data_IF_700712967501
#
_entry.id   IF_700712967501
#
_cell.length_a   1.000
_cell.length_b   1.000
_cell.length_c   1.000
_cell.angle_alpha   90.00
_cell.angle_beta   90.00
_cell.angle_gamma   90.00
#
_symmetry.space_group_name_H-M   'P 1'
#
loop_
_entity.id
_entity.type
_entity.pdbx_description
1 polymer ?
#
# COMPACT_ATOMS: atom_id res chain seq x y z
N UNK A 1 1.62 -9.11 14.66
CA UNK A 1 0.98 -7.70 15.42
C UNK A 1 1.02 -7.32 16.68
N UNK A 2 1.45 -6.74 17.41
CA UNK A 2 1.30 -6.30 18.83
C UNK A 2 -0.03 -6.73 19.66
N UNK A 3 -0.38 -6.96 20.63
CA UNK A 3 -1.40 -7.24 21.53
C UNK A 3 -0.96 -6.21 22.23
N UNK A 4 -2.30 -5.36 22.80
CA UNK A 4 -2.22 -4.37 23.69
C UNK A 4 -3.21 -4.64 24.80
N UNK A 5 -3.81 -3.71 25.78
CA UNK A 5 -4.70 -4.61 26.60
C UNK A 5 -6.18 -5.32 26.23
N UNK A 6 -6.20 -6.17 27.25
CA UNK A 6 -7.10 -7.30 26.75
C UNK A 6 -6.99 -7.96 25.31
N UNK A 7 -5.83 -8.11 24.92
CA UNK A 7 -5.29 -9.01 23.63
C UNK A 7 -5.71 -8.00 22.54
N UNK A 8 -6.26 -7.04 22.18
CA UNK A 8 -6.87 -5.86 21.13
C UNK A 8 -5.35 -6.09 20.65
N UNK A 9 -5.45 -6.10 19.13
CA UNK A 9 -4.79 -5.43 18.08
C UNK A 9 -4.07 -3.96 18.17
N UNK A 10 -2.92 -4.30 18.01
CA UNK A 10 -2.17 -2.58 18.40
C UNK A 10 -1.26 -2.76 17.05
N UNK A 11 -1.72 -1.75 15.86
CA UNK A 11 -0.58 -2.29 15.17
C UNK A 11 0.55 -1.03 15.45
N UNK A 12 1.75 -1.23 15.19
CA UNK A 12 2.99 -0.55 15.54
C UNK A 12 3.66 -0.04 14.49
N UNK A 13 2.94 0.10 13.24
CA UNK A 13 3.37 0.40 12.06
C UNK A 13 2.24 0.59 11.19
N UNK A 14 2.42 1.52 10.24
CA UNK A 14 1.14 1.94 9.21
C UNK A 14 1.94 3.00 8.04
N UNK A 15 1.87 2.15 6.72
CA UNK A 15 2.53 3.14 6.13
C UNK A 15 1.67 2.55 4.67
N UNK A 16 1.26 3.89 4.05
CA UNK A 16 0.56 4.33 2.68
C UNK A 16 1.31 4.80 1.82
N UNK A 17 1.35 4.52 0.03
CA UNK A 17 1.91 4.57 -0.77
C UNK A 17 0.42 5.27 -1.74
N UNK A 18 0.25 6.11 -2.46
CA UNK A 18 -0.28 6.34 -3.46
C UNK A 18 0.24 5.96 -4.93
N UNK A 19 -0.19 5.07 -5.63
CA UNK A 19 -0.23 4.25 -7.07
C UNK A 19 0.21 5.05 -8.06
N UNK A 20 -0.96 5.93 -8.20
CA UNK A 20 -0.48 7.03 -9.16
C UNK A 20 0.21 8.49 -8.79
N UNK A 21 0.34 9.08 -7.85
CA UNK A 21 1.21 9.75 -7.23
C UNK A 21 2.06 9.51 -6.51
N UNK A 22 2.65 10.94 -5.89
CA UNK A 22 4.09 10.57 -5.27
C UNK A 22 3.37 10.34 -3.50
N UNK A 23 2.29 10.88 -3.05
CA UNK A 23 2.17 10.54 -2.07
C UNK A 23 2.59 9.45 -1.14
N UNK A 24 3.58 9.54 0.12
CA UNK A 24 3.94 8.38 0.68
C UNK A 24 3.51 8.64 2.02
N UNK A 25 2.79 8.24 3.10
CA UNK A 25 2.81 8.23 4.31
C UNK A 25 3.21 6.97 4.94
N UNK A 26 4.03 7.07 6.03
CA UNK A 26 4.66 6.16 7.02
C UNK A 26 4.84 6.54 8.68
N UNK A 27 4.32 5.85 9.57
CA UNK A 27 4.17 6.12 10.97
C UNK A 27 4.47 4.90 11.65
N UNK A 28 5.23 5.41 12.34
CA UNK A 28 5.73 4.25 13.83
C UNK A 28 4.87 4.63 15.19
N UNK A 29 4.11 3.86 15.32
CA UNK A 29 3.11 4.83 16.28
C UNK A 29 3.51 4.49 17.56
N UNK A 30 2.97 5.15 18.33
CA UNK A 30 3.78 5.02 19.91
C UNK A 30 2.49 4.00 20.46
N UNK A 31 3.07 3.78 21.29
CA UNK A 31 2.54 2.40 22.84
C UNK A 31 1.37 3.51 23.32
N UNK A 32 -0.12 3.34 23.50
CA UNK A 32 -0.42 4.19 24.12
C UNK A 32 -0.89 4.09 25.32
N UNK A 33 -0.09 3.50 26.30
CA UNK A 33 0.36 2.97 28.00
C UNK A 33 1.47 2.51 28.10
N UNK A 34 2.41 2.26 29.35
CA UNK A 34 3.47 2.12 29.46
C UNK A 34 3.98 -0.12 29.31
N UNK A 35 4.64 0.04 29.32
CA UNK A 35 5.41 -1.31 28.87
C UNK A 35 4.97 -2.53 29.75
N UNK A 36 5.06 -2.00 30.92
CA UNK A 36 4.28 -2.78 32.17
C UNK A 36 3.01 -2.99 32.55
N UNK A 37 2.52 -1.99 31.89
CA UNK A 37 0.84 -2.47 31.96
C UNK A 37 0.25 -3.78 31.50
N UNK A 38 0.99 -4.11 30.37
CA UNK A 38 0.60 -5.59 29.43
C UNK A 38 0.89 -6.48 30.27
N UNK A 39 -0.06 -7.59 30.41
CA UNK A 39 -0.33 -8.74 31.05
C UNK A 39 1.27 -9.46 30.46
N UNK A 40 2.21 -10.60 30.86
CA UNK A 40 3.13 -10.90 30.78
C UNK A 40 2.87 -11.91 29.75
N UNK A 41 1.64 -12.79 29.25
CA UNK A 41 1.75 -12.83 28.10
C UNK A 41 1.94 -12.12 26.66
N UNK A 42 1.24 -10.93 26.57
CA UNK A 42 1.57 -10.11 25.92
C UNK A 42 2.86 -9.26 25.80
N UNK A 43 2.91 -9.37 26.69
CA UNK A 43 4.59 -9.11 26.69
C UNK A 43 5.58 -10.08 25.99
N UNK A 44 5.21 -11.01 26.47
CA UNK A 44 5.88 -12.26 25.82
C UNK A 44 5.68 -12.12 24.22
N UNK A 45 4.84 -11.81 23.60
CA UNK A 45 4.34 -12.11 22.28
C UNK A 45 5.09 -11.18 21.37
N UNK A 46 4.77 -9.70 21.98
CA UNK A 46 4.85 -8.51 21.23
C UNK A 46 6.69 -8.93 21.68
N UNK A 47 7.61 -9.18 22.47
CA UNK A 47 9.09 -9.34 22.08
C UNK A 47 9.27 -10.08 20.97
N UNK A 48 8.29 -11.64 20.84
CA UNK A 48 8.59 -12.44 19.94
C UNK A 48 9.10 -11.56 18.77
N UNK A 49 7.49 -10.85 18.39
CA UNK A 49 7.28 -10.24 17.40
C UNK A 49 8.37 -9.10 16.95
N UNK A 50 8.89 -8.19 17.85
CA UNK A 50 10.14 -7.85 17.58
C UNK A 50 11.18 -8.06 17.59
N UNK A 51 11.69 -9.06 18.10
CA UNK A 51 12.98 -10.05 17.93
C UNK A 51 13.24 -10.91 16.68
N UNK A 52 12.12 -11.32 15.83
CA UNK A 52 11.90 -12.13 14.95
C UNK A 52 11.56 -11.59 13.86
N UNK A 53 10.65 -10.88 14.02
CA UNK A 53 10.20 -10.21 12.36
C UNK A 53 9.93 -8.47 12.00
N UNK A 54 9.72 -8.02 13.12
CA UNK A 54 9.73 -6.12 12.57
C UNK A 54 10.63 -5.64 12.81
N UNK A 55 11.57 -5.86 14.69
CA UNK A 55 12.13 -5.13 14.77
C UNK A 55 12.20 -3.90 16.06
N UNK A 56 10.28 -3.40 15.76
CA UNK A 56 9.89 -2.51 16.49
C UNK A 56 10.10 -2.84 17.78
N UNK A 57 10.15 -1.74 18.54
CA UNK A 57 10.01 -1.81 20.13
C UNK A 57 8.77 -1.62 20.47
N UNK A 58 8.39 -1.78 21.71
CA UNK A 58 7.39 -1.38 22.44
C UNK A 58 7.47 0.66 22.65
N UNK A 59 8.18 1.00 22.61
CA UNK A 59 8.60 2.45 22.92
C UNK A 59 9.30 3.09 21.41
N UNK A 60 9.64 2.65 20.35
CA UNK A 60 10.07 3.46 19.32
C UNK A 60 9.14 4.00 18.12
N UNK A 61 7.84 4.49 18.60
CA UNK A 61 6.90 5.31 18.17
C UNK A 61 6.84 6.45 18.79
N UNK A 62 6.72 7.09 17.18
CA UNK A 62 6.78 9.21 17.09
C UNK A 62 4.96 9.06 17.07
N UNK A 63 4.26 8.61 16.50
CA UNK A 63 3.05 8.53 16.21
C UNK A 63 1.74 8.66 16.70
N UNK A 64 1.21 9.36 17.31
CA UNK A 64 0.13 9.06 18.55
C UNK A 64 -1.11 8.14 17.43
N UNK A 65 -1.51 6.90 17.78
CA UNK A 65 -2.42 6.12 17.14
C UNK A 65 -3.66 6.82 16.75
N UNK A 66 -4.34 7.61 17.47
CA UNK A 66 -5.83 8.11 16.72
C UNK A 66 -5.38 8.91 15.56
N UNK A 67 -4.45 10.18 16.25
CA UNK A 67 -4.22 10.60 14.27
C UNK A 67 -3.79 10.20 13.51
N UNK A 68 -2.57 8.94 13.12
CA UNK A 68 -2.69 8.17 11.96
C UNK A 68 -3.93 7.71 11.55
N UNK A 69 -4.66 6.91 12.29
CA UNK A 69 -5.83 6.04 11.74
C UNK A 69 -6.54 7.18 11.20
N UNK A 70 -7.09 8.89 11.62
CA UNK A 70 -7.42 9.71 11.30
C UNK A 70 -6.51 10.45 9.98
N UNK A 71 -5.54 10.40 9.54
CA UNK A 71 -4.82 10.72 8.38
C UNK A 71 -5.16 9.42 7.39
N UNK A 72 -4.90 8.18 7.68
CA UNK A 72 -5.45 6.88 7.05
C UNK A 72 -6.96 6.79 6.26
N UNK A 73 -7.64 7.51 7.24
CA UNK A 73 -9.03 7.56 6.93
C UNK A 73 -9.27 8.64 5.55
N UNK A 74 -8.64 9.75 6.39
CA UNK A 74 -8.55 10.93 5.42
C UNK A 74 -7.72 10.99 4.10
N UNK A 75 -7.02 10.35 3.78
CA UNK A 75 -6.37 10.13 2.54
C UNK A 75 -7.23 9.01 1.82
N UNK A 76 -7.52 7.52 2.52
CA UNK A 76 -8.48 6.69 2.21
C UNK A 76 -9.78 7.23 1.64
N UNK A 77 -10.36 8.47 2.02
CA UNK A 77 -11.78 8.77 1.24
C UNK A 77 -12.02 9.18 0.20
N UNK A 78 -10.85 9.86 -0.68
CA UNK A 78 -10.61 9.87 -1.68
C UNK A 78 -10.14 8.59 -2.74
N UNK A 79 -9.30 7.69 -2.70
CA UNK A 79 -9.00 6.69 -3.36
C UNK A 79 -10.41 5.89 -4.03
N UNK A 80 -9.68 5.66 -5.30
CA UNK A 80 -10.66 4.69 -6.12
C UNK A 80 -10.70 2.95 -5.03
N UNK A 81 -9.77 2.94 -5.48
CA UNK A 81 -9.67 1.43 -4.60
C UNK A 81 -8.25 1.25 -3.39
N UNK A 82 -8.49 0.65 -1.90
CA UNK A 82 -7.56 0.08 -1.24
C UNK A 82 -6.78 -1.12 -1.61
N UNK A 83 -5.95 -0.99 -1.57
CA UNK A 83 -5.01 -2.44 -1.63
C UNK A 83 -4.52 -2.82 -0.63
N UNK A 84 -3.83 -3.74 0.09
CA UNK A 84 -3.27 -4.19 1.25
C UNK A 84 -3.05 -5.90 1.09
N UNK A 85 -2.20 -6.46 1.74
CA UNK A 85 -1.62 -8.00 1.92
C UNK A 85 -1.95 -8.42 3.46
N UNK A 86 -2.40 -9.37 3.11
CA UNK A 86 -3.44 -10.29 4.70
C UNK A 86 -4.51 -10.08 4.68
N UNK A 87 -5.00 -10.79 5.47
CA UNK A 87 -6.28 -10.87 5.84
C UNK A 87 -6.85 -10.14 6.32
N UNK A 88 -5.86 -10.32 8.08
CA UNK A 88 -5.99 -9.40 9.47
C UNK A 88 -6.04 -7.71 8.70
N UNK A 89 -4.95 -7.68 7.82
CA UNK A 89 -4.69 -6.12 7.23
C UNK A 89 -6.25 -5.64 6.67
N UNK A 90 -6.73 -6.27 5.85
CA UNK A 90 -8.14 -6.01 4.96
C UNK A 90 -8.99 -6.27 5.81
N UNK A 91 -9.40 -7.06 6.71
CA UNK A 91 -10.44 -6.48 7.67
C UNK A 91 -10.48 -5.67 8.58
N UNK A 92 -8.84 -4.95 9.32
CA UNK A 92 -8.68 -3.88 9.79
C UNK A 92 -9.27 -2.76 8.93
N UNK A 93 -8.30 -2.97 7.43
CA UNK A 93 -8.37 -0.74 6.68
C UNK A 93 -10.19 -1.08 6.60
N UNK A 94 -10.83 -1.99 6.31
CA UNK A 94 -12.13 -2.29 6.00
C UNK A 94 -12.75 -1.97 6.84
N UNK A 95 -12.66 -2.31 8.20
CA UNK A 95 -13.28 -1.74 9.35
C UNK A 95 -12.89 -0.30 9.48
N UNK A 96 -11.27 0.14 9.68
CA UNK A 96 -11.26 1.78 9.69
C UNK A 96 -12.09 2.74 8.97
N UNK A 97 -11.96 2.02 7.29
CA UNK A 97 -12.30 3.03 6.58
C UNK A 97 -13.63 3.17 5.59
N UNK A 98 -14.34 2.13 6.31
CA UNK A 98 -15.95 1.78 5.95
C UNK A 98 -15.70 1.37 4.19
N UNK A 99 -14.66 1.06 3.64
CA UNK A 99 -14.81 0.85 2.29
C UNK A 99 -14.04 -0.27 1.78
N UNK A 100 -14.42 -0.94 0.64
CA UNK A 100 -13.99 -2.18 0.50
C UNK A 100 -12.54 -2.03 -0.27
N UNK A 101 -11.70 -3.14 0.58
CA UNK A 101 -10.33 -3.60 1.19
C UNK A 101 -10.18 -4.91 0.00
N UNK A 102 -9.25 -4.52 -0.85
CA UNK A 102 -8.35 -5.89 -2.03
C UNK A 102 -7.03 -6.37 -1.29
N UNK A 103 -7.40 -7.81 -0.56
CA UNK A 103 -6.11 -8.21 -0.57
C UNK A 103 -5.57 -8.65 -1.41
N UNK A 104 -4.68 -8.37 -1.76
CA UNK A 104 -3.27 -8.94 -3.08
C UNK A 104 -3.42 -10.18 -2.63
N UNK A 105 -3.03 -11.11 -1.69
CA UNK A 105 -2.67 -12.15 -1.02
C UNK A 105 -3.30 -13.39 -1.31
N UNK A 106 -4.55 -13.06 -1.78
CA UNK A 106 -5.58 -13.70 -2.34
C UNK A 106 -5.35 -13.99 -3.85
N UNK A 107 -5.03 -13.11 -4.51
CA UNK A 107 -4.70 -13.13 -5.72
C UNK A 107 -3.43 -14.00 -6.18
N UNK A 108 -4.07 -15.16 -6.76
CA UNK A 108 -2.64 -16.12 -7.38
C UNK A 108 -1.04 -15.54 -7.95
N UNK A 109 -1.73 -14.34 -8.79
CA UNK A 109 -1.35 -13.61 -9.59
C UNK A 109 0.26 -12.58 -8.98
N UNK A 110 -0.51 -12.39 -8.16
CA UNK A 110 0.01 -11.41 -6.85
C UNK A 110 1.42 -12.46 -6.65
N UNK A 111 1.33 -13.17 -5.87
CA UNK A 111 2.63 -14.56 -5.83
C UNK A 111 3.69 -14.59 -6.69
N UNK A 112 3.61 -14.31 -7.82
CA UNK A 112 4.08 -14.45 -8.85
C UNK A 112 5.13 -13.04 -8.99
N UNK A 113 4.10 -12.06 -9.19
CA UNK A 113 5.00 -10.87 -9.36
C UNK A 113 5.74 -10.47 -8.15
N UNK A 114 5.14 -10.39 -6.90
CA UNK A 114 6.20 -10.46 -5.81
C UNK A 114 7.17 -11.13 -5.58
N UNK A 115 7.45 -12.20 -6.01
CA UNK A 115 9.00 -13.12 -6.36
C UNK A 115 10.11 -12.27 -7.30
N UNK A 116 9.69 -11.40 -7.75
CA UNK A 116 10.21 -10.41 -9.11
C UNK A 116 10.75 -9.30 -8.70
N UNK A 117 10.09 -8.76 -7.49
CA UNK A 117 10.41 -7.10 -6.84
C UNK A 117 11.83 -7.78 -5.87
N UNK A 118 13.30 -7.72 -6.36
CA UNK A 118 14.44 -7.33 -5.64
C UNK A 118 14.58 -6.18 -4.47
N UNK A 119 13.99 -5.20 -5.33
CA UNK A 119 14.39 -4.19 -4.53
C UNK A 119 13.73 -3.91 -3.28
N UNK A 120 14.96 -3.43 -1.91
CA UNK A 120 14.02 -3.59 -0.74
C UNK A 120 14.32 -1.47 -0.01
N UNK A 121 13.18 -1.38 -0.28
CA UNK A 121 13.35 0.33 0.36
C UNK A 121 12.88 0.15 1.26
N UNK A 122 13.79 0.69 2.90
CA UNK A 122 13.06 0.31 3.77
C UNK A 122 12.88 1.96 4.94
N UNK A 123 12.41 1.67 5.78
CA UNK A 123 12.51 3.17 6.80
C UNK A 123 13.61 3.20 7.45
N UNK A 124 13.78 4.45 7.57
CA UNK A 124 15.14 4.86 8.77
C UNK A 124 15.41 4.31 9.85
N UNK A 125 14.31 3.76 10.40
CA UNK A 125 14.16 2.83 11.75
C UNK A 125 14.34 1.47 11.22
N UNK A 126 14.41 1.08 10.19
CA UNK A 126 14.62 -0.03 9.55
C UNK A 126 16.06 -0.45 9.15
N UNK A 127 16.42 0.59 8.29
CA UNK A 127 17.57 0.46 7.96
C UNK A 127 18.73 0.29 9.02
N UNK A 128 18.70 1.31 9.80
CA UNK A 128 19.63 1.54 11.02
C UNK A 128 19.00 -0.21 12.15
N UNK A 129 18.41 -0.40 12.45
CA UNK A 129 18.20 -2.31 12.94
C UNK A 129 18.62 -3.02 12.21
N UNK A 130 18.45 -2.86 10.88
CA UNK A 130 18.67 -4.17 10.11
C UNK A 130 20.56 -4.13 9.85
N UNK A 131 21.44 -2.88 10.07
CA UNK A 131 22.56 -2.62 10.03
C UNK A 131 23.33 -3.20 11.47
N UNK A 132 22.77 -2.86 12.43
CA UNK A 132 22.99 -2.82 13.36
C UNK A 132 22.98 -4.96 13.86
N UNK A 133 22.08 -5.39 13.72
CA UNK A 133 21.90 -6.47 14.08
C UNK A 133 21.93 -7.41 13.10
N UNK A 134 22.20 -7.55 11.83
CA UNK A 134 22.21 -8.46 11.14
C UNK A 134 21.15 -8.91 10.67
N UNK A 135 19.72 -8.57 11.15
CA UNK A 135 18.54 -9.06 10.78
C UNK A 135 18.06 -8.76 9.37
N UNK A 136 16.80 -9.17 9.20
CA UNK A 136 16.47 -8.62 7.61
C UNK A 136 14.31 -8.54 8.29
N UNK A 137 14.54 -7.46 9.18
CA UNK A 137 13.12 -6.66 9.40
C UNK A 137 12.51 -6.70 8.26
N UNK A 138 11.08 -7.10 8.51
CA UNK A 138 9.78 -6.14 7.75
C UNK A 138 9.43 -5.19 8.30
N UNK A 139 9.40 -3.98 6.99
CA UNK A 139 8.84 -2.90 7.45
C UNK A 139 7.87 -2.83 6.44
N UNK A 140 6.70 -1.99 6.93
CA UNK A 140 5.01 -1.75 6.34
C UNK A 140 5.97 -0.95 5.49
N UNK A 141 6.49 0.28 5.08
CA UNK A 141 6.79 0.86 4.04
C UNK A 141 7.51 0.29 2.87
N UNK A 142 8.08 -0.35 3.50
CA UNK A 142 8.62 -1.56 2.06
C UNK A 142 7.69 -2.16 1.61
N UNK A 143 6.84 -2.82 2.19
CA UNK A 143 5.73 -3.70 1.42
C UNK A 143 4.64 -2.60 0.79
N UNK A 144 4.61 -1.65 1.08
CA UNK A 144 3.30 -0.47 0.50
C UNK A 144 4.19 -0.39 -0.45
N UNK A 145 5.40 0.10 -0.88
CA UNK A 145 6.65 0.61 -2.15
C UNK A 145 6.35 -0.64 -2.91
N UNK A 146 6.46 -1.85 -2.76
CA UNK A 146 6.62 -2.89 -3.45
C UNK A 146 4.85 -3.44 -4.08
N UNK A 147 4.35 -2.84 -3.15
CA UNK A 147 2.39 -3.17 -3.83
C UNK A 147 2.26 -1.98 -5.19
N UNK A 148 2.89 -0.44 -4.64
CA UNK A 148 2.97 -0.27 -5.44
C UNK A 148 3.74 -0.26 -6.95
N UNK A 149 5.05 -0.71 -6.88
CA UNK A 149 5.86 -0.70 -7.84
C UNK A 149 4.99 -1.90 -8.64
N UNK A 150 4.36 -2.74 -8.56
CA UNK A 150 3.69 -3.94 -8.87
C UNK A 150 2.35 -3.40 -9.68
N UNK A 151 2.16 -2.53 -8.80
CA UNK A 151 0.58 -2.25 -9.42
C UNK A 151 1.04 -1.18 -10.57
N UNK A 152 1.76 -0.30 -10.71
CA UNK A 152 2.24 0.45 -11.91
C UNK A 152 2.89 -0.30 -13.04
N UNK A 153 3.67 -1.17 -13.00
CA UNK A 153 4.29 -2.14 -13.66
C UNK A 153 3.02 -2.78 -14.63
N UNK A 154 1.82 -3.17 -14.12
CA UNK A 154 0.98 -3.91 -14.90
C UNK A 154 -0.44 -2.39 -15.90
N UNK A 155 -0.46 -1.56 -15.19
CA UNK A 155 -1.04 -0.18 -15.89
C UNK A 155 -0.12 0.09 -17.30
N UNK A 156 1.50 0.11 -17.30
CA UNK A 156 2.09 0.06 -18.57
C UNK A 156 1.87 -1.65 -19.48
N UNK A 157 1.55 -2.56 -18.77
CA UNK A 157 1.62 -3.90 -19.65
C UNK A 157 0.36 -3.48 -20.39
N UNK A 158 -0.62 -3.43 -19.90
CA UNK A 158 -2.03 -3.13 -20.99
C UNK A 158 -1.92 -1.66 -21.91
N UNK A 159 -1.15 -0.95 -21.35
CA UNK A 159 -0.67 0.38 -22.52
C UNK A 159 -0.04 0.11 -23.82
N UNK A 160 1.13 -1.01 -22.95
CA UNK A 160 1.87 -1.75 -24.29
C UNK A 160 1.12 -2.41 -25.20
N UNK A 161 0.31 -3.67 -24.72
CA UNK A 161 -0.83 -4.40 -25.41
C UNK A 161 -1.71 -3.78 -26.15
N UNK A 162 -2.22 -2.54 -25.95
CA UNK A 162 -3.30 -1.72 -26.74
C UNK A 162 -2.88 -0.85 -27.73
N UNK A 163 -1.39 -0.97 -27.88
CA UNK A 163 -0.56 0.13 -28.70
C UNK A 163 -0.38 -1.01 -30.13
N UNK A 164 0.19 -2.35 -29.73
CA UNK A 164 0.71 -3.29 -30.44
C UNK A 164 -0.77 -3.68 -31.26
N UNK A 165 -1.94 -3.37 -31.13
CA UNK A 165 -3.26 -3.36 -31.87
C UNK A 165 -4.01 -2.68 -32.85
N UNK A 166 -2.51 -1.62 -33.12
CA UNK A 166 -2.97 -0.59 -33.94
C UNK A 166 -2.26 -0.54 -34.96
N UNK A 167 -1.18 -1.31 -35.32
CA UNK A 167 -0.80 -1.67 -36.74
C UNK A 167 -0.92 -2.82 -38.02
N UNK A 168 -1.90 -2.85 -38.08
CA UNK A 168 -2.69 -4.04 -39.44
C UNK A 168 -3.85 -3.07 -39.60
N UNK A 169 -3.09 -2.63 -41.65
CA UNK A 169 -4.04 -2.31 -42.38
C UNK A 169 -3.86 -1.18 -43.14
N UNK A 170 -2.91 -1.63 -44.44
CA UNK A 170 -2.47 -0.65 -45.49
C UNK A 170 -3.59 -0.86 -46.42
N UNK A 171 -3.40 0.46 -46.98
CA UNK A 171 -3.63 1.53 -48.39
C UNK A 171 -5.07 0.95 -49.01
N UNK A 172 -6.07 1.76 -49.70
CA UNK A 172 -5.92 2.10 -51.10
C UNK A 172 -6.70 3.42 -51.45
N UNK A 173 -6.86 3.93 -52.36
CA UNK A 173 -7.34 5.27 -52.90
C UNK A 173 -9.03 5.95 -53.53
N UNK A 174 -9.58 6.52 -53.00
CA UNK A 174 -9.51 8.41 -54.20
C UNK A 174 -10.89 8.78 -54.20
N UNK A 175 -10.84 9.96 -54.37
CA UNK A 175 -11.31 11.11 -54.37
C UNK A 175 -12.48 11.03 -54.41
N UNK A 176 -13.71 11.90 -53.36
CA UNK A 176 -14.10 13.58 -54.00
C UNK A 176 -15.15 14.05 -53.18
N UNK A 177 -15.09 15.63 -53.06
CA UNK A 177 -15.89 16.45 -52.62
C UNK A 177 -16.69 16.75 -51.42
N UNK A 178 -16.40 18.12 -50.97
CA UNK A 178 -17.05 19.26 -50.80
C UNK A 178 -18.27 18.86 -49.29
N UNK A 179 -17.68 20.00 -48.54
CA UNK A 179 -18.13 20.92 -47.74
C UNK A 179 -19.09 20.58 -46.36
N UNK A 180 -18.97 20.63 -45.07
CA UNK A 180 -20.12 20.69 -44.11
C UNK A 180 -18.76 21.13 -42.58
N UNK A 181 -19.40 22.35 -42.07
CA UNK A 181 -18.94 23.27 -41.60
C UNK A 181 -19.29 22.55 -40.10
N UNK A 182 -17.70 22.49 -39.25
CA UNK A 182 -17.63 21.43 -37.92
C UNK A 182 -18.89 21.57 -36.80
N UNK A 183 -19.69 20.73 -35.78
CA UNK A 183 -19.68 21.61 -34.95
C UNK A 183 -18.70 20.88 -33.51
N UNK A 184 -19.72 21.95 -32.68
CA UNK A 184 -18.55 22.34 -31.57
C UNK A 184 -18.50 21.34 -30.36
N UNK A 185 -17.26 21.25 -30.18
CA UNK A 185 -16.53 20.24 -29.51
C UNK A 185 -17.35 19.70 -27.85
N UNK A 186 -17.51 18.37 -27.62
CA UNK A 186 -18.09 18.43 -26.13
C UNK A 186 -16.60 18.07 -25.24
N UNK A 187 -17.55 18.28 -23.68
CA UNK A 187 -16.46 18.62 -23.17
C UNK A 187 -15.36 17.20 -22.64
N UNK A 188 -14.14 17.46 -22.10
CA UNK A 188 -13.72 16.23 -21.61
C UNK A 188 -13.94 15.25 -20.55
N UNK A 189 -13.46 13.90 -20.74
CA UNK A 189 -14.06 12.90 -19.32
C UNK A 189 -13.56 13.58 -18.13
N UNK A 190 -13.85 13.13 -17.07
CA UNK A 190 -13.39 13.36 -15.67
C UNK A 190 -12.07 12.44 -15.72
N UNK A 191 -11.30 13.05 -15.09
CA UNK A 191 -9.76 12.90 -14.64
C UNK A 191 -10.22 11.31 -13.13
N UNK A 192 -9.09 10.44 -13.94
CA UNK A 192 -9.47 9.41 -12.88
C UNK A 192 -9.35 9.41 -11.71
N UNK A 193 -9.77 9.06 -10.34
CA UNK A 193 -9.19 9.14 -9.25
C UNK A 193 -8.08 8.17 -8.69
N UNK A 194 -7.33 8.77 -8.01
CA UNK A 194 -5.93 7.60 -7.83
C UNK A 194 -5.91 6.44 -7.22
N UNK A 195 -4.97 5.33 -7.07
CA UNK A 195 -5.41 4.30 -6.47
C UNK A 195 -4.17 4.06 -5.52
N UNK A 196 -4.58 3.56 -4.29
CA UNK A 196 -3.84 3.85 -3.70
C UNK A 196 -3.51 2.34 -2.41
N UNK A 197 -1.87 2.35 -2.50
CA UNK A 197 -1.58 1.21 -1.43
C UNK A 197 -1.17 0.95 -0.40
N UNK A 198 -1.46 0.16 0.44
CA UNK A 198 -1.29 0.48 2.02
C UNK A 198 -0.76 -0.70 2.55
N UNK A 199 0.50 -1.09 3.21
CA UNK A 199 1.01 -2.02 4.13
C UNK A 199 1.98 -1.96 5.42
N UNK A 200 1.00 -3.08 6.49
CA UNK A 200 1.43 -3.28 7.66
C UNK A 200 1.88 -4.28 7.73
N UNK A 201 3.42 -4.30 7.47
CA UNK A 201 4.24 -5.21 7.78
C UNK A 201 4.05 -6.73 9.35
N UNK A 202 4.33 -7.98 8.70
CA UNK A 202 3.26 -8.91 9.60
C UNK A 202 4.10 -8.89 11.19
#
# INVERSE_FOLDING_TARGET
KFRGKKGKILPKEIAIADVDHHLVGHWVIDSPFPYLDLPGCWRETNNKLTTRHHGIEWFDGESELQDVLCNVRDIAKNASHIFTLGSEDAIFLQSLTAREVINLESLAVWREYNAKVEEKILCTLHTIKNSITEKDYKCALNVALKVRKILNTRTDTIEEEEEEDEDKGDTSVQEDKENGKPPPPTPPPASSPPVLSTAVSK
#
